data_IF_556418517553
#
_entry.id   IF_556418517553
#
_cell.length_a   1.000
_cell.length_b   1.000
_cell.length_c   1.000
_cell.angle_alpha   90.00
_cell.angle_beta   90.00
_cell.angle_gamma   90.00
#
_symmetry.space_group_name_H-M   'P 1'
#
loop_
_entity.id
_entity.type
_entity.pdbx_description
1 polymer ?
#
# COMPACT_ATOMS: atom_id res chain seq x y z
N UNK A 1 -29.62 -15.84 -47.21
CA UNK A 1 -28.26 -15.36 -47.49
C UNK A 1 -27.72 -15.61 -46.40
N UNK A 2 -27.12 -16.78 -46.76
CA UNK A 2 -26.42 -16.80 -45.38
C UNK A 2 -24.82 -16.69 -45.65
N UNK A 3 -23.76 -15.51 -45.08
CA UNK A 3 -22.59 -15.43 -45.28
C UNK A 3 -21.63 -16.82 -44.72
N UNK A 4 -21.33 -17.68 -45.60
CA UNK A 4 -20.28 -18.48 -45.28
C UNK A 4 -18.99 -17.94 -45.06
N UNK A 5 -18.79 -17.30 -44.16
CA UNK A 5 -17.45 -16.41 -43.57
C UNK A 5 -16.53 -17.87 -43.57
N UNK A 6 -15.73 -17.97 -44.26
CA UNK A 6 -14.58 -19.40 -44.69
C UNK A 6 -13.87 -19.16 -43.53
N UNK A 7 -13.44 -20.04 -42.41
CA UNK A 7 -12.68 -19.85 -41.37
C UNK A 7 -11.23 -19.33 -41.69
N UNK A 8 -10.67 -19.25 -42.70
CA UNK A 8 -9.61 -19.14 -43.60
C UNK A 8 -9.31 -17.32 -43.46
N UNK A 9 -10.59 -16.79 -43.63
CA UNK A 9 -10.79 -15.08 -44.03
C UNK A 9 -10.77 -14.56 -43.25
N UNK A 10 -10.92 -15.15 -41.98
CA UNK A 10 -11.07 -14.41 -40.41
C UNK A 10 -9.45 -14.40 -39.57
N UNK A 11 -8.71 -15.28 -40.10
CA UNK A 11 -6.98 -15.51 -39.58
C UNK A 11 -6.79 -13.87 -39.88
N UNK A 12 -6.50 -13.49 -41.22
CA UNK A 12 -5.61 -12.25 -41.12
C UNK A 12 -6.60 -11.14 -40.19
N UNK A 13 -7.58 -11.47 -39.71
CA UNK A 13 -8.20 -10.13 -39.17
C UNK A 13 -7.89 -10.53 -37.46
N UNK A 14 -7.94 -11.73 -37.05
CA UNK A 14 -7.36 -12.29 -36.28
C UNK A 14 -5.68 -11.67 -35.59
N UNK A 15 -4.76 -11.98 -36.74
CA UNK A 15 -3.66 -11.83 -37.00
C UNK A 15 -3.15 -10.24 -36.21
N UNK A 16 -3.85 -9.32 -36.92
CA UNK A 16 -3.83 -7.65 -36.67
C UNK A 16 -4.21 -7.31 -35.32
N UNK A 17 -5.31 -8.08 -35.15
CA UNK A 17 -5.83 -7.85 -34.00
C UNK A 17 -5.07 -8.61 -32.66
N UNK A 18 -4.59 -9.68 -32.72
CA UNK A 18 -3.65 -9.88 -31.51
C UNK A 18 -2.05 -9.91 -32.10
N UNK A 19 -1.85 -8.74 -32.24
CA UNK A 19 -0.89 -7.54 -33.07
C UNK A 19 -0.87 -6.30 -32.03
N UNK A 20 -2.29 -5.95 -32.08
CA UNK A 20 -2.55 -4.90 -31.79
C UNK A 20 -2.42 -5.41 -30.02
N UNK A 21 -3.28 -6.04 -29.95
CA UNK A 21 -3.16 -6.23 -27.75
C UNK A 21 -2.15 -6.71 -27.37
N UNK A 22 -1.15 -7.55 -28.34
CA UNK A 22 0.12 -7.50 -27.90
C UNK A 22 0.75 -6.29 -27.98
N UNK A 23 0.94 -5.19 -28.51
CA UNK A 23 1.78 -4.42 -28.71
C UNK A 23 1.01 -3.31 -27.04
N UNK A 24 -0.23 -3.08 -27.04
CA UNK A 24 -0.50 -2.76 -25.75
C UNK A 24 -0.87 -3.22 -24.65
N UNK A 25 -0.45 -4.64 -24.42
CA UNK A 25 -0.24 -5.62 -23.47
C UNK A 25 1.21 -5.29 -23.16
N UNK A 26 1.65 -5.11 -23.81
CA UNK A 26 3.36 -4.61 -23.08
C UNK A 26 3.47 -2.86 -22.95
N UNK A 27 3.16 -2.24 -23.68
CA UNK A 27 3.00 -0.78 -22.98
C UNK A 27 2.30 -0.97 -21.49
N UNK A 28 1.34 -1.25 -21.72
CA UNK A 28 0.40 -1.40 -19.94
C UNK A 28 1.60 -2.00 -19.10
N UNK A 29 2.54 -3.25 -19.39
CA UNK A 29 3.39 -3.84 -18.69
C UNK A 29 4.44 -2.61 -17.81
N UNK A 30 4.96 -1.99 -19.24
CA UNK A 30 6.15 -0.87 -18.72
C UNK A 30 5.63 0.43 -18.30
N UNK A 31 4.25 0.59 -18.32
CA UNK A 31 3.57 1.65 -17.43
C UNK A 31 3.06 1.20 -15.67
N UNK A 32 2.94 -0.11 -15.97
CA UNK A 32 2.81 -0.83 -14.55
C UNK A 32 4.23 -1.04 -13.74
N UNK A 33 5.18 -1.44 -14.46
CA UNK A 33 6.75 -1.58 -13.85
C UNK A 33 6.70 -0.07 -13.31
N UNK A 34 7.20 0.90 -14.27
CA UNK A 34 7.33 2.60 -13.88
C UNK A 34 6.61 2.97 -12.67
N UNK A 35 5.41 2.43 -12.54
CA UNK A 35 4.29 2.82 -10.88
C UNK A 35 5.34 2.45 -10.04
N UNK A 36 5.33 1.02 -9.70
CA UNK A 36 5.56 -0.36 -9.31
C UNK A 36 7.14 0.58 -8.99
N UNK A 37 8.03 0.97 -9.51
CA UNK A 37 9.17 1.36 -9.39
C UNK A 37 9.12 2.76 -8.79
N UNK A 38 8.34 3.36 -9.02
CA UNK A 38 8.42 4.53 -8.54
C UNK A 38 7.76 4.76 -6.73
N UNK A 39 6.67 3.92 -6.40
CA UNK A 39 6.08 3.31 -5.18
C UNK A 39 7.39 3.12 -4.47
N UNK A 40 8.20 1.63 -4.70
CA UNK A 40 9.36 0.95 -4.21
C UNK A 40 10.34 2.20 -3.81
N UNK A 41 10.22 3.12 -4.49
CA UNK A 41 11.63 4.05 -4.28
C UNK A 41 10.96 5.27 -3.17
N UNK A 42 9.55 5.62 -2.95
CA UNK A 42 9.28 6.45 -1.79
C UNK A 42 9.17 5.56 -0.04
N UNK A 43 9.17 4.05 -0.63
CA UNK A 43 9.52 3.82 0.61
C UNK A 43 8.65 3.77 2.07
N UNK A 44 7.60 3.61 1.80
CA UNK A 44 5.80 4.02 2.22
C UNK A 44 6.11 2.82 3.26
N UNK A 45 6.75 1.87 2.94
CA UNK A 45 6.54 0.67 4.33
C UNK A 45 5.17 0.48 4.50
N UNK A 46 4.14 0.53 3.96
CA UNK A 46 2.94 0.72 4.34
C UNK A 46 1.74 -0.01 3.02
N UNK A 47 1.63 -1.47 3.39
CA UNK A 47 0.11 -1.87 2.82
C UNK A 47 -0.71 -1.52 2.56
N UNK A 48 -1.55 -1.26 1.61
CA UNK A 48 -2.70 -0.35 0.58
C UNK A 48 -3.26 -1.83 -0.22
N UNK A 49 -4.69 -1.97 0.27
CA UNK A 49 -4.90 -2.60 -0.89
C UNK A 49 -6.55 -1.55 -1.09
N UNK A 50 -6.80 -1.75 -2.79
CA UNK A 50 -8.04 -1.06 -3.23
C UNK A 50 -9.41 -1.41 -2.51
N UNK A 51 -9.76 0.15 -2.30
CA UNK A 51 -11.60 -0.45 -1.38
C UNK A 51 -12.51 -1.49 -3.08
N UNK A 52 -11.68 -1.37 -3.87
CA UNK A 52 -13.04 -2.16 -4.92
C UNK A 52 -12.17 -3.21 -5.77
N UNK A 53 -13.15 -4.27 -6.08
CA UNK A 53 -12.20 -5.57 -6.58
C UNK A 53 -12.03 -4.86 -8.23
N UNK A 54 -11.22 -4.98 -8.75
CA UNK A 54 -10.89 -5.46 -9.91
C UNK A 54 -10.85 -6.02 -11.37
N UNK A 55 -11.60 -7.11 -11.11
CA UNK A 55 -12.27 -8.43 -12.01
C UNK A 55 -12.87 -9.12 -10.50
N UNK A 56 -14.18 -10.48 -10.93
CA UNK A 56 -14.80 -10.81 -10.12
C UNK A 56 -15.23 -12.16 -11.26
N UNK A 57 -14.94 -13.37 -10.87
CA UNK A 57 -15.92 -14.79 -11.39
C UNK A 57 -16.27 -15.46 -10.42
N UNK A 58 -17.35 -15.65 -11.37
CA UNK A 58 -18.66 -16.61 -10.34
C UNK A 58 -17.75 -18.06 -10.02
N UNK A 59 -18.14 -18.34 -8.94
CA UNK A 59 -17.48 -19.68 -8.68
C UNK A 59 -19.04 -20.49 -8.78
N UNK A 60 -20.38 -20.44 -7.78
CA UNK A 60 -21.36 -20.99 -8.18
C UNK A 60 -22.27 -20.79 -9.32
N UNK A 61 -22.43 -20.03 -9.93
CA UNK A 61 -23.60 -18.84 -10.38
C UNK A 61 -24.94 -18.52 -9.53
N UNK A 62 -25.82 -17.92 -10.23
CA UNK A 62 -26.79 -17.42 -9.75
C UNK A 62 -27.70 -18.93 -9.39
N UNK A 63 -27.35 -19.20 -8.18
CA UNK A 63 -28.65 -19.96 -7.68
C UNK A 63 -29.85 -19.80 -7.05
N UNK A 64 -29.93 -19.08 -7.51
CA UNK A 64 -31.57 -17.91 -6.95
C UNK A 64 -31.76 -17.03 -6.16
N UNK A 65 -32.65 -16.42 -5.98
CA UNK A 65 -32.51 -15.00 -4.83
C UNK A 65 -32.69 -14.85 -3.71
N UNK A 66 -32.91 -16.16 -2.90
CA UNK A 66 -32.51 -16.62 -1.06
C UNK A 66 -31.39 -17.51 -1.25
N UNK A 67 -30.53 -17.95 -2.21
CA UNK A 67 -29.08 -18.74 -1.94
C UNK A 67 -28.25 -18.07 -1.63
N UNK A 68 -27.02 -18.41 -0.78
CA UNK A 68 -25.82 -17.91 -0.64
C UNK A 68 -24.82 -17.82 -1.94
N UNK A 69 -24.89 -16.48 -2.53
CA UNK A 69 -23.73 -16.68 -3.43
C UNK A 69 -22.35 -16.62 -3.50
N UNK A 70 -21.64 -17.38 -3.91
CA UNK A 70 -20.03 -17.27 -3.57
C UNK A 70 -19.17 -16.92 -5.39
N UNK A 71 -18.41 -15.71 -5.08
CA UNK A 71 -17.55 -15.27 -6.47
C UNK A 71 -15.99 -14.90 -5.34
N UNK A 72 -15.75 -15.42 -6.49
CA UNK A 72 -14.27 -14.87 -6.37
C UNK A 72 -13.80 -13.40 -7.16
N UNK A 73 -13.07 -12.37 -5.92
CA UNK A 73 -13.37 -11.04 -6.57
C UNK A 73 -11.39 -11.06 -6.82
N UNK A 74 -10.83 -10.17 -7.21
CA UNK A 74 -9.25 -9.94 -7.28
C UNK A 74 -9.14 -8.82 -7.01
N UNK A 75 -8.62 -8.27 -5.75
CA UNK A 75 -8.57 -7.03 -5.27
C UNK A 75 -6.75 -6.33 -5.70
N UNK A 76 -6.51 -5.48 -6.36
CA UNK A 76 -5.10 -4.32 -6.52
C UNK A 76 -4.80 -3.84 -4.80
N UNK A 77 -3.44 -3.91 -4.98
CA UNK A 77 -2.85 -3.56 -3.80
C UNK A 77 -1.39 -3.09 -4.15
N UNK A 78 -0.55 -2.23 -2.63
CA UNK A 78 0.36 -2.34 -3.26
C UNK A 78 1.23 -2.89 -1.65
N UNK A 79 2.25 -4.20 -1.65
CA UNK A 79 1.93 -5.17 -0.46
C UNK A 79 3.35 -5.63 -0.61
N UNK A 80 3.86 -6.54 0.14
CA UNK A 80 4.79 -7.38 -0.09
C UNK A 80 4.07 -8.50 -0.62
N UNK A 81 4.65 -9.20 -1.70
CA UNK A 81 4.55 -9.98 -2.47
C UNK A 81 5.80 -10.91 -2.71
N UNK A 82 5.79 -12.05 -2.21
CA UNK A 82 7.10 -13.02 -2.31
C UNK A 82 8.83 -12.37 -1.46
N UNK A 83 8.44 -11.62 -0.81
CA UNK A 83 9.40 -11.00 0.31
C UNK A 83 9.51 -9.76 -0.11
N UNK A 84 9.14 -9.09 -1.30
CA UNK A 84 9.46 -7.41 -2.25
C UNK A 84 8.30 -6.89 -1.77
N UNK A 85 8.32 -5.26 -2.02
CA UNK A 85 7.59 -4.81 -2.00
C UNK A 85 7.09 -4.76 -3.56
N UNK A 86 5.45 -4.82 -4.13
CA UNK A 86 5.09 -4.70 -5.01
C UNK A 86 3.58 -4.12 -5.57
N UNK A 87 3.39 -3.79 -6.79
CA UNK A 87 2.07 -4.19 -7.14
C UNK A 87 1.26 -5.56 -7.16
N UNK A 88 0.57 -5.59 -6.42
CA UNK A 88 -0.07 -7.02 -6.02
C UNK A 88 -1.27 -7.03 -6.32
N UNK A 89 -1.86 -8.87 -6.70
CA UNK A 89 -3.69 -8.97 -6.39
C UNK A 89 -3.08 -10.49 -5.52
N UNK A 90 -4.56 -9.50 -4.93
CA UNK A 90 -5.11 -10.84 -3.57
C UNK A 90 -6.50 -11.31 -4.18
N UNK A 91 -6.46 -12.46 -4.45
CA UNK A 91 -7.85 -13.23 -4.32
C UNK A 91 -8.19 -13.39 -3.15
N UNK A 92 -9.72 -12.98 -3.24
CA UNK A 92 -10.70 -13.01 -2.21
C UNK A 92 -12.31 -13.70 -2.73
N UNK A 93 -12.52 -14.35 -1.64
CA UNK A 93 -13.96 -15.21 -2.11
C UNK A 93 -14.91 -14.11 -0.78
N UNK A 94 -15.79 -13.72 -2.14
CA UNK A 94 -17.10 -12.57 -1.31
C UNK A 94 -18.13 -14.19 -1.10
N UNK A 95 -19.01 -13.99 0.01
CA UNK A 95 -19.87 -14.75 0.48
C UNK A 95 -20.78 -13.84 0.59
N UNK A 96 -21.83 -14.04 -0.29
CA UNK A 96 -22.94 -13.18 0.10
C UNK A 96 -24.36 -14.14 0.59
N UNK A 97 -25.01 -13.58 1.78
CA UNK A 97 -26.19 -14.04 2.38
C UNK A 97 -26.88 -13.08 3.05
N UNK A 98 -28.01 -14.04 4.02
CA UNK A 98 -28.70 -12.94 4.91
C UNK A 98 -28.23 -13.34 6.68
N UNK A 99 -28.42 -12.11 7.32
CA UNK A 99 -27.61 -12.59 8.55
C UNK A 99 -29.05 -13.41 9.44
N UNK A 100 -28.02 -14.33 9.84
CA UNK A 100 -29.22 -15.83 10.55
C UNK A 100 -30.52 -16.06 9.39
N UNK A 101 -30.56 -15.48 8.38
CA UNK A 101 -31.28 -15.88 7.30
C UNK A 101 -32.53 -14.93 7.34
N UNK A 102 -32.50 -13.84 8.13
CA UNK A 102 -33.39 -12.89 7.92
C UNK A 102 -32.86 -11.62 6.43
N UNK A 103 -34.06 -12.13 5.65
CA UNK A 103 -33.78 -11.52 4.31
C UNK A 103 -33.69 -9.93 4.06
N UNK A 104 -34.36 -9.34 5.08
CA UNK A 104 -34.14 -7.82 4.93
C UNK A 104 -32.30 -7.43 5.71
N UNK A 105 -31.88 -8.43 5.96
CA UNK A 105 -30.35 -8.20 6.52
C UNK A 105 -29.10 -8.88 5.82
N UNK A 106 -29.30 -8.61 4.14
CA UNK A 106 -28.24 -8.42 3.46
C UNK A 106 -26.55 -8.11 4.33
N UNK A 107 -25.49 -9.43 4.01
CA UNK A 107 -24.19 -9.60 4.32
C UNK A 107 -23.46 -10.10 3.70
N UNK A 108 -22.05 -9.64 3.45
CA UNK A 108 -20.89 -10.69 2.22
C UNK A 108 -20.02 -10.45 3.47
N UNK A 109 -19.25 -12.05 3.11
CA UNK A 109 -18.05 -11.91 4.24
C UNK A 109 -17.49 -12.11 3.05
N UNK A 110 -16.28 -11.69 3.65
CA UNK A 110 -14.58 -11.84 2.38
C UNK A 110 -13.40 -12.98 3.17
N UNK A 111 -13.30 -13.66 2.37
CA UNK A 111 -12.53 -14.57 2.80
C UNK A 111 -11.01 -14.42 1.69
N UNK A 112 -9.63 -14.78 1.99
CA UNK A 112 -8.84 -15.02 1.52
C UNK A 112 -8.84 -16.01 0.89
N UNK A 113 -8.95 -16.60 -0.69
CA UNK A 113 -8.88 -17.39 -1.77
C UNK A 113 -7.61 -17.24 -2.08
N UNK A 114 -6.55 -17.14 -1.44
CA UNK A 114 -5.35 -17.56 -2.42
C UNK A 114 -4.27 -17.24 -2.35
N UNK A 115 -3.03 -17.29 -2.62
CA UNK A 115 -1.66 -16.38 -2.11
C UNK A 115 -2.05 -15.02 -2.65
N UNK A 116 -1.60 -13.90 -2.27
CA UNK A 116 -0.91 -12.82 -2.87
C UNK A 116 0.30 -13.18 -4.20
N UNK A 117 -0.29 -12.51 -5.11
CA UNK A 117 0.47 -12.51 -6.49
C UNK A 117 1.26 -11.05 -7.20
N UNK A 118 2.26 -10.74 -7.38
CA UNK A 118 2.97 -9.61 -8.19
C UNK A 118 2.56 -9.53 -9.53
N UNK A 119 1.74 -7.99 -9.33
CA UNK A 119 0.90 -7.49 -10.54
C UNK A 119 1.30 -8.33 -11.89
N UNK A 120 2.56 -7.80 -11.79
CA UNK A 120 3.55 -8.27 -13.35
C UNK A 120 3.22 -9.52 -13.62
N UNK A 121 3.10 -10.11 -12.55
CA UNK A 121 3.41 -11.84 -12.94
C UNK A 121 1.53 -12.24 -13.03
N UNK A 122 1.01 -11.53 -12.74
CA UNK A 122 -0.94 -11.74 -12.82
C UNK A 122 -0.90 -11.91 -14.54
N UNK A 123 -2.24 -12.57 -14.54
CA UNK A 123 -2.67 -12.68 -16.04
C UNK A 123 -2.71 -11.11 -16.77
N UNK A 124 -2.85 -11.47 -17.68
CA UNK A 124 -2.94 -10.03 -18.93
C UNK A 124 -4.23 -9.32 -18.52
N UNK A 125 -5.38 -10.06 -18.65
CA UNK A 125 -6.41 -9.42 -17.85
C UNK A 125 -6.51 -9.01 -16.76
N UNK A 126 -5.88 -9.34 -15.75
CA UNK A 126 -5.97 -8.34 -14.04
C UNK A 126 -5.20 -7.37 -14.38
N UNK A 127 -3.84 -7.26 -15.39
CA UNK A 127 -2.71 -6.06 -15.56
C UNK A 127 -3.72 -5.40 -16.26
N UNK A 128 -4.39 -5.32 -16.88
CA UNK A 128 -5.56 -4.14 -17.71
C UNK A 128 -5.81 -3.64 -17.07
N UNK A 129 -7.26 -4.68 -16.02
CA UNK A 129 -8.26 -4.38 -15.05
C UNK A 129 -7.58 -3.42 -14.36
N UNK A 130 -6.78 -3.74 -13.84
CA UNK A 130 -5.55 -2.74 -12.61
C UNK A 130 -4.78 -1.17 -13.26
N UNK A 131 -4.67 -1.27 -14.24
CA UNK A 131 -4.31 0.10 -14.98
C UNK A 131 -5.53 1.11 -15.29
N UNK A 132 -6.96 -0.03 -15.58
CA UNK A 132 -8.22 1.01 -15.31
C UNK A 132 -8.64 2.24 -14.20
N UNK A 133 -8.12 1.24 -12.99
CA UNK A 133 -8.16 1.74 -11.73
C UNK A 133 -6.81 2.18 -11.18
N UNK A 134 -5.51 2.92 -11.40
CA UNK A 134 -4.55 2.62 -11.62
C UNK A 134 -4.74 4.37 -10.95
N UNK A 135 -5.19 5.28 -11.39
CA UNK A 135 -5.50 7.04 -10.90
C UNK A 135 -5.77 6.58 -9.38
N UNK A 136 -7.14 6.25 -9.21
CA UNK A 136 -7.85 6.26 -8.21
C UNK A 136 -7.25 5.22 -7.04
N UNK A 137 -6.37 4.24 -7.14
CA UNK A 137 -5.84 3.39 -6.46
C UNK A 137 -4.69 4.09 -6.10
N UNK A 138 -3.54 4.97 -6.39
CA UNK A 138 -2.72 5.98 -6.28
C UNK A 138 -3.16 7.28 -5.28
N UNK A 139 -4.43 7.56 -5.39
CA UNK A 139 -5.37 8.51 -4.40
C UNK A 139 -5.66 8.02 -3.17
N UNK A 140 -5.96 6.41 -3.17
CA UNK A 140 -6.19 5.61 -2.03
C UNK A 140 -4.91 5.69 -1.21
N UNK A 141 -3.85 5.16 -1.93
CA UNK A 141 -2.31 5.17 -1.51
C UNK A 141 -2.04 6.65 -0.78
N UNK A 142 -2.36 7.88 -1.16
CA UNK A 142 -1.97 8.75 -0.33
C UNK A 142 -3.07 9.50 0.58
N UNK A 143 -4.05 8.98 0.75
CA UNK A 143 -4.59 9.09 2.03
C UNK A 143 -4.53 8.45 2.73
N UNK A 144 -4.21 6.82 2.30
CA UNK A 144 -3.66 6.21 3.49
C UNK A 144 -2.42 6.28 4.35
N UNK A 145 -1.52 7.11 3.37
CA UNK A 145 -0.09 7.68 4.28
C UNK A 145 -0.34 8.96 4.90
N UNK A 146 -1.34 9.72 4.27
CA UNK A 146 -1.81 10.90 5.29
C UNK A 146 -2.20 10.54 6.68
N UNK A 147 -3.23 9.86 6.59
CA UNK A 147 -3.76 8.63 8.00
C UNK A 147 -2.92 8.42 8.68
N UNK A 148 -2.06 7.55 8.05
CA UNK A 148 -0.94 7.46 9.50
C UNK A 148 0.16 7.93 9.86
N UNK A 149 0.02 9.16 8.78
CA UNK A 149 0.84 10.47 9.18
C UNK A 149 -0.04 10.99 10.67
N UNK A 150 -1.00 11.55 10.37
CA UNK A 150 -1.78 11.56 11.00
C UNK A 150 -1.78 11.03 12.36
N UNK A 151 -2.23 9.91 12.61
CA UNK A 151 -1.95 8.87 13.76
C UNK A 151 -0.55 9.00 14.28
N UNK A 152 0.34 9.15 13.46
CA UNK A 152 2.26 9.03 13.92
C UNK A 152 2.29 10.62 14.84
N UNK A 153 1.60 11.76 14.57
CA UNK A 153 1.53 13.01 15.29
C UNK A 153 0.97 12.72 16.53
N UNK A 154 -0.78 12.21 16.54
CA UNK A 154 -1.43 11.87 17.44
C UNK A 154 -0.92 11.37 18.75
N UNK A 155 0.13 10.11 18.14
CA UNK A 155 0.09 9.27 19.38
C UNK A 155 1.87 10.02 19.74
N UNK A 156 2.32 10.59 19.33
CA UNK A 156 4.05 11.28 19.12
C UNK A 156 3.25 12.38 20.67
N UNK A 157 2.26 13.03 20.52
CA UNK A 157 1.75 14.07 21.16
C UNK A 157 1.27 13.09 22.50
N UNK A 158 0.94 12.17 22.61
CA UNK A 158 0.64 11.35 24.18
C UNK A 158 1.71 10.44 24.91
N UNK A 159 2.88 10.27 24.11
CA UNK A 159 4.22 10.00 24.52
C UNK A 159 5.18 10.51 25.59
N UNK A 160 4.57 11.85 25.42
CA UNK A 160 5.80 12.75 25.24
C UNK A 160 5.82 12.55 27.15
N UNK A 161 6.49 12.46 28.03
CA UNK A 161 6.56 12.32 29.50
C UNK A 161 5.74 13.94 29.68
N UNK A 162 5.49 14.08 31.23
CA UNK A 162 4.81 15.42 31.61
C UNK A 162 6.20 15.75 32.25
N UNK A 163 6.51 16.89 31.47
CA UNK A 163 7.53 17.74 31.99
C UNK A 163 7.39 18.24 33.42
N UNK A 164 8.51 17.18 34.12
CA UNK A 164 8.62 17.00 35.70
C UNK A 164 8.78 18.55 36.03
N UNK A 165 7.65 18.38 36.82
CA UNK A 165 8.01 20.38 37.59
C UNK A 165 9.14 19.99 38.38
N UNK A 166 10.70 21.09 37.93
CA UNK A 166 11.68 21.65 38.34
C UNK A 166 11.51 22.18 39.55
N UNK A 167 11.01 21.61 40.81
CA UNK A 167 11.06 22.10 42.28
C UNK A 167 12.11 21.66 42.95
N UNK A 168 12.45 23.07 43.69
CA UNK A 168 13.96 22.57 44.42
C UNK A 168 14.98 22.38 43.73
N UNK A 169 16.58 23.33 44.13
CA UNK A 169 17.02 23.49 45.29
C UNK A 169 17.81 24.79 45.42
N UNK A 170 18.23 25.50 45.76
CA UNK A 170 19.44 26.28 46.49
C UNK A 170 20.14 27.14 46.05
N UNK A 171 19.32 28.27 45.81
CA UNK A 171 20.05 30.12 46.28
C UNK A 171 21.07 29.68 47.50
N UNK A 172 22.17 29.20 47.36
CA UNK A 172 23.43 29.34 48.31
C UNK A 172 23.69 30.65 47.80
N UNK A 173 23.78 31.51 48.66
CA UNK A 173 24.25 33.45 48.81
C UNK A 173 25.54 32.60 49.22
N UNK A 174 26.68 33.23 48.52
CA UNK A 174 28.71 32.96 48.10
C UNK A 174 29.05 33.78 49.26
N UNK A 175 29.81 33.56 49.52
CA UNK A 175 30.49 33.75 51.08
C UNK A 175 31.66 35.27 50.49
N UNK A 176 31.00 36.27 51.01
CA UNK A 176 31.95 37.21 51.08
C UNK A 176 33.44 37.23 52.06
N UNK A 177 34.39 37.51 51.42
CA UNK A 177 35.61 38.06 51.85
C UNK A 177 36.46 37.31 52.87
N UNK A 178 37.46 36.59 52.92
CA UNK A 178 38.31 37.32 53.31
C UNK A 178 40.12 36.47 53.69
N UNK A 179 40.91 36.55 53.34
CA UNK A 179 42.25 36.65 54.20
C UNK A 179 43.05 35.26 52.89
N UNK A 180 44.26 36.40 51.79
CA UNK A 180 45.47 36.14 52.28
C UNK A 180 45.92 34.56 51.75
N UNK A 181 46.89 34.84 50.48
CA UNK A 181 48.23 35.21 50.38
C UNK A 181 48.69 34.14 49.59
N UNK A 182 50.03 34.26 49.00
CA UNK A 182 51.12 33.57 49.02
C UNK A 182 51.37 33.11 47.65
N UNK A 183 52.31 33.33 46.66
CA UNK A 183 53.52 32.96 45.92
C UNK A 183 53.05 31.74 44.98
N UNK A 184 53.79 31.83 44.03
CA UNK A 184 54.95 31.92 43.09
C UNK A 184 55.30 31.48 41.78
N UNK A 185 55.23 32.28 40.72
CA UNK A 185 56.16 31.47 39.56
C UNK A 185 56.00 29.76 39.13
N UNK A 186 55.14 29.54 37.77
CA UNK A 186 56.60 29.26 37.02
C UNK A 186 55.45 28.67 35.60
N UNK A 187 56.17 29.56 34.76
CA UNK A 187 56.20 29.24 33.20
C UNK A 187 54.84 28.43 32.32
N UNK A 188 54.38 29.38 31.56
CA UNK A 188 55.02 29.05 29.95
C UNK A 188 55.48 28.19 29.08
N UNK A 189 54.55 27.48 28.67
CA UNK A 189 54.90 27.13 27.07
C UNK A 189 53.86 26.03 26.79
N UNK A 190 53.19 25.88 25.72
CA UNK A 190 53.43 26.44 24.09
C UNK A 190 52.19 25.80 23.61
N UNK A 191 51.67 26.77 22.75
CA UNK A 191 50.92 26.02 21.49
C UNK A 191 51.63 25.43 20.48
N UNK A 192 51.36 24.44 19.84
CA UNK A 192 51.10 23.88 18.75
C UNK A 192 50.20 22.32 18.79
N UNK A 193 49.53 22.02 18.10
CA UNK A 193 49.18 22.31 16.33
C UNK A 193 48.75 20.93 15.80
N UNK A 194 47.91 20.98 14.68
CA UNK A 194 47.95 19.92 13.60
C UNK A 194 47.05 18.46 14.07
#
# INVERSE_FOLDING_TARGET
MTTEVGIQSLFPSLEAKAARLHTASDSANELLSSIESRLIQLNLGVEVWFSRPIDSTDQEGDIGPNETSSHVVQILGFAKAEGKWSLAVKPMRAVSGFFQGDMDCPFVNHYADGPVTPLLKASRALRISAMTVMPEFLVEIEKRVDELVDSLDGAASKIQPAQHPSDADGTLVDDGDRTRARRSRAQASLNRAL
#
